data_IF_526510169554
#
_entry.id   IF_526510169554
#
_cell.length_a   1.000
_cell.length_b   1.000
_cell.length_c   1.000
_cell.angle_alpha   90.00
_cell.angle_beta   90.00
_cell.angle_gamma   90.00
#
_symmetry.space_group_name_H-M   'P 1'
#
loop_
_entity.id
_entity.type
_entity.pdbx_description
1 polymer ?
#
# COMPACT_ATOMS: atom_id res chain seq x y z
N UNK A 1 -91.81 51.65 -0.96
CA UNK A 1 -91.40 51.80 -2.30
C UNK A 1 -89.82 52.31 -2.15
N UNK A 2 -89.46 52.20 -3.45
CA UNK A 2 -88.09 52.78 -3.97
C UNK A 2 -87.13 54.14 -3.23
N UNK A 3 -86.30 54.27 -2.99
CA UNK A 3 -85.32 53.96 -3.94
C UNK A 3 -83.46 53.74 -3.30
N UNK A 4 -82.84 52.98 -3.46
CA UNK A 4 -81.54 53.56 -3.37
C UNK A 4 -80.45 54.53 -3.93
N UNK A 5 -79.54 55.08 -3.48
CA UNK A 5 -78.32 55.95 -3.74
C UNK A 5 -77.61 56.45 -2.79
N UNK A 6 -76.59 55.89 -2.69
CA UNK A 6 -74.80 56.01 -3.09
C UNK A 6 -74.42 57.27 -2.15
N UNK A 7 -73.75 56.75 -1.30
CA UNK A 7 -72.13 57.52 -0.12
C UNK A 7 -71.05 56.49 -1.01
N UNK A 8 -70.58 57.00 -2.28
CA UNK A 8 -69.41 56.00 -2.87
C UNK A 8 -68.14 56.47 -2.19
N UNK A 9 -67.60 55.09 -1.57
CA UNK A 9 -66.10 55.83 -0.59
C UNK A 9 -65.45 56.52 -1.29
N UNK A 10 -64.95 57.56 -1.07
CA UNK A 10 -63.58 57.98 -2.41
C UNK A 10 -62.39 57.08 -1.48
N UNK A 11 -61.87 56.26 -2.00
CA UNK A 11 -60.61 55.28 -2.50
C UNK A 11 -59.75 56.36 -2.84
N UNK A 12 -59.29 57.19 -1.62
CA UNK A 12 -58.04 58.12 -1.89
C UNK A 12 -57.07 57.60 -3.14
N UNK A 13 -56.66 59.00 -4.05
CA UNK A 13 -55.98 58.64 -5.22
C UNK A 13 -55.06 58.57 -5.11
N UNK A 14 -54.26 58.17 -3.61
CA UNK A 14 -52.87 57.76 -3.43
C UNK A 14 -52.81 56.27 -2.97
N UNK A 15 -53.93 55.79 -2.47
CA UNK A 15 -53.93 54.42 -2.22
C UNK A 15 -54.14 53.91 -3.33
N UNK A 16 -54.94 54.30 -4.30
CA UNK A 16 -55.28 53.64 -5.60
C UNK A 16 -53.67 53.51 -6.35
N UNK A 17 -52.84 54.48 -6.29
CA UNK A 17 -51.38 54.59 -7.02
C UNK A 17 -50.48 53.36 -6.14
N UNK A 18 -50.72 53.69 -4.92
CA UNK A 18 -49.66 52.70 -4.29
C UNK A 18 -50.30 51.13 -4.20
N UNK A 19 -51.61 51.32 -4.49
CA UNK A 19 -51.66 49.37 -5.03
C UNK A 19 -51.58 49.09 -6.55
N UNK A 20 -51.69 50.15 -7.48
CA UNK A 20 -51.43 50.09 -8.61
C UNK A 20 -49.57 49.64 -9.06
N UNK A 21 -48.70 50.02 -8.01
CA UNK A 21 -47.57 50.50 -8.34
C UNK A 21 -46.98 48.96 -7.79
N UNK A 22 -47.40 48.28 -6.55
CA UNK A 22 -47.19 46.76 -6.34
C UNK A 22 -47.57 46.04 -6.97
N UNK A 23 -48.76 46.15 -7.95
CA UNK A 23 -49.21 45.35 -8.80
C UNK A 23 -48.29 44.84 -9.85
N UNK A 24 -47.85 46.26 -10.08
CA UNK A 24 -46.91 46.51 -11.69
C UNK A 24 -45.83 45.43 -11.43
N UNK A 25 -44.91 45.85 -9.90
CA UNK A 25 -43.90 45.29 -9.42
C UNK A 25 -43.86 44.11 -9.91
N UNK A 26 -45.01 43.27 -9.08
CA UNK A 26 -45.21 41.80 -9.21
C UNK A 26 -45.54 41.60 -10.29
N UNK A 27 -45.93 41.87 -11.31
CA UNK A 27 -45.99 41.05 -12.65
C UNK A 27 -44.88 41.47 -13.42
N UNK A 28 -44.16 42.64 -13.38
CA UNK A 28 -42.51 42.76 -13.58
C UNK A 28 -41.65 41.67 -12.98
N UNK A 29 -42.09 41.01 -11.89
CA UNK A 29 -41.14 40.00 -10.90
C UNK A 29 -41.94 38.55 -12.13
N UNK A 30 -42.91 38.43 -12.16
CA UNK A 30 -43.59 37.36 -12.54
C UNK A 30 -42.96 37.05 -14.28
N UNK A 31 -42.81 37.95 -14.94
CA UNK A 31 -42.52 37.92 -16.19
C UNK A 31 -40.98 38.14 -16.15
N UNK A 32 -40.26 39.13 -15.48
CA UNK A 32 -38.78 37.88 -15.41
C UNK A 32 -38.28 36.95 -15.03
N UNK A 33 -39.17 36.22 -14.07
CA UNK A 33 -39.17 34.46 -14.41
C UNK A 33 -39.22 33.79 -15.18
N UNK A 34 -40.11 34.14 -16.09
CA UNK A 34 -40.71 33.32 -17.55
C UNK A 34 -39.94 33.59 -19.01
N UNK A 35 -39.66 34.95 -18.68
CA UNK A 35 -39.09 35.67 -19.62
C UNK A 35 -37.37 35.57 -19.84
N UNK A 36 -36.78 34.56 -19.20
CA UNK A 36 -35.26 33.99 -18.93
C UNK A 36 -35.84 33.06 -20.07
N UNK A 37 -34.91 32.73 -20.89
CA UNK A 37 -34.72 31.80 -21.94
C UNK A 37 -34.12 30.32 -20.75
N UNK A 38 -34.25 29.42 -20.35
CA UNK A 38 -33.83 28.73 -20.25
C UNK A 38 -32.10 28.61 -20.70
N UNK A 39 -31.28 29.05 -19.74
CA UNK A 39 -30.17 28.97 -19.80
C UNK A 39 -29.81 27.06 -19.06
N UNK A 40 -29.33 26.51 -20.66
CA UNK A 40 -29.40 24.80 -20.55
C UNK A 40 -27.88 25.36 -19.52
N UNK A 41 -28.23 25.16 -17.93
CA UNK A 41 -27.50 24.70 -16.69
C UNK A 41 -26.31 23.57 -17.04
N UNK A 42 -26.05 23.70 -17.93
CA UNK A 42 -24.38 22.92 -17.89
C UNK A 42 -24.29 22.63 -16.40
N UNK A 43 -24.40 21.64 -15.80
CA UNK A 43 -23.74 21.44 -14.70
C UNK A 43 -22.84 21.93 -13.93
N UNK A 44 -22.76 22.58 -13.30
CA UNK A 44 -21.50 23.92 -12.97
C UNK A 44 -21.70 23.04 -11.67
N UNK A 45 -20.57 22.26 -11.23
CA UNK A 45 -20.09 22.20 -9.98
C UNK A 45 -20.40 23.51 -8.54
N UNK A 46 -21.21 23.10 -7.70
CA UNK A 46 -21.26 23.77 -6.83
C UNK A 46 -19.85 23.27 -5.91
N UNK A 47 -18.95 23.97 -5.96
CA UNK A 47 -17.33 24.19 -5.67
C UNK A 47 -17.84 23.96 -4.39
N UNK A 48 -18.11 22.62 -3.82
CA UNK A 48 -18.22 22.32 -2.36
C UNK A 48 -17.02 22.02 -1.43
N UNK A 49 -16.41 21.74 -0.24
CA UNK A 49 -14.95 21.92 0.94
C UNK A 49 -14.50 20.51 -0.11
N UNK A 50 -15.00 19.15 -1.10
CA UNK A 50 -15.01 18.30 -2.02
C UNK A 50 -13.44 18.56 -2.61
N UNK A 51 -13.47 19.66 -3.48
CA UNK A 51 -12.96 20.09 -4.62
C UNK A 51 -11.64 21.20 -4.28
N UNK A 52 -11.96 21.29 -2.92
CA UNK A 52 -10.59 22.01 -2.23
C UNK A 52 -9.59 20.80 -1.79
N UNK A 53 -10.16 19.74 -0.85
CA UNK A 53 -9.11 19.06 -0.67
C UNK A 53 -8.28 18.02 -1.85
N UNK A 54 -9.20 17.81 -2.72
CA UNK A 54 -8.05 17.54 -4.25
C UNK A 54 -7.37 18.75 -4.88
N UNK A 55 -8.04 20.21 -4.93
CA UNK A 55 -6.48 20.99 -4.94
C UNK A 55 -5.50 21.33 -4.18
N UNK A 56 -5.83 20.93 -2.90
CA UNK A 56 -4.58 20.94 -1.80
C UNK A 56 -3.78 19.39 -2.37
N UNK A 57 -4.53 18.32 -2.21
CA UNK A 57 -3.95 17.39 -2.29
C UNK A 57 -2.72 17.35 -3.99
N UNK A 58 -3.32 18.14 -5.22
CA UNK A 58 -2.51 18.26 -6.67
C UNK A 58 -1.33 18.96 -5.88
N UNK A 59 -1.44 20.24 -5.22
CA UNK A 59 -0.30 20.90 -4.87
C UNK A 59 0.42 20.14 -4.02
N UNK A 60 0.00 19.95 -3.18
CA UNK A 60 1.23 18.89 -2.32
C UNK A 60 1.50 17.79 -2.94
N UNK A 61 0.94 17.27 -4.02
CA UNK A 61 1.98 16.25 -5.04
C UNK A 61 2.63 16.91 -6.01
N UNK A 62 2.60 18.14 -6.40
CA UNK A 62 3.68 18.21 -6.67
C UNK A 62 4.23 19.16 -6.34
N UNK A 63 4.54 19.69 -5.05
CA UNK A 63 5.61 20.07 -3.86
C UNK A 63 6.27 18.64 -3.66
N UNK A 64 6.07 18.29 -3.91
CA UNK A 64 6.76 16.97 -3.28
C UNK A 64 6.46 15.66 -1.72
N UNK A 65 5.64 17.29 -1.41
CA UNK A 65 5.17 16.49 -0.10
C UNK A 65 4.42 15.56 0.24
N UNK A 66 4.93 14.24 0.17
CA UNK A 66 3.64 13.03 -0.61
C UNK A 66 2.75 12.30 0.48
N UNK A 67 3.27 12.58 1.94
CA UNK A 67 2.50 12.49 3.06
C UNK A 67 1.12 12.89 2.95
N UNK A 68 1.24 14.57 2.88
CA UNK A 68 0.32 15.31 3.14
C UNK A 68 -0.96 15.48 2.09
N UNK A 69 0.10 14.87 0.67
CA UNK A 69 -0.53 14.98 -0.31
C UNK A 69 -1.96 13.40 0.11
N UNK A 70 -1.41 12.69 0.79
CA UNK A 70 -2.21 10.96 0.69
C UNK A 70 -2.84 12.07 1.72
N UNK A 71 -3.31 12.34 3.12
CA UNK A 71 -3.99 12.41 3.45
C UNK A 71 -5.23 13.30 3.26
N UNK A 72 -4.78 14.58 2.18
CA UNK A 72 -5.18 15.65 1.76
C UNK A 72 -6.70 14.63 0.58
N UNK A 73 -6.13 13.96 -0.18
CA UNK A 73 -6.94 12.42 -1.02
C UNK A 73 -7.87 11.87 -0.37
N UNK A 74 -7.73 11.11 0.68
CA UNK A 74 -8.22 10.40 2.01
C UNK A 74 -9.59 10.92 2.02
N UNK A 75 -9.24 12.24 2.50
CA UNK A 75 -10.20 12.91 3.00
C UNK A 75 -10.77 13.65 1.98
N UNK A 76 -10.74 13.78 0.82
CA UNK A 76 -11.19 14.21 -0.78
C UNK A 76 -12.64 12.64 -0.41
N UNK A 77 -12.00 11.48 -0.87
CA UNK A 77 -12.41 10.05 -0.94
C UNK A 77 -14.08 10.20 0.71
N UNK A 78 -13.73 10.42 1.81
CA UNK A 78 -14.02 10.12 2.78
C UNK A 78 -15.52 11.46 3.12
N UNK A 79 -15.43 12.72 2.16
CA UNK A 79 -16.15 13.37 2.64
C UNK A 79 -17.33 13.73 1.51
N UNK A 80 -17.14 13.21 0.19
CA UNK A 80 -18.06 13.13 -1.16
C UNK A 80 -18.54 11.85 -1.48
N UNK A 81 -19.58 12.28 -2.03
CA UNK A 81 -19.98 10.89 -3.22
C UNK A 81 -19.53 11.33 -4.30
N UNK A 82 -18.44 10.68 -4.91
CA UNK A 82 -17.83 10.78 -5.68
C UNK A 82 -18.79 9.50 -6.89
N UNK A 83 -18.37 10.09 -7.95
CA UNK A 83 -18.90 9.64 -9.03
C UNK A 83 -17.82 8.23 -9.00
N UNK A 84 -18.20 7.62 -10.20
CA UNK A 84 -16.97 5.78 -10.25
C UNK A 84 -15.74 6.29 -10.98
N UNK A 85 -15.79 7.17 -12.07
CA UNK A 85 -15.08 7.42 -12.69
C UNK A 85 -13.80 8.34 -11.76
N UNK A 86 -14.07 9.35 -11.12
CA UNK A 86 -13.45 10.02 -9.96
C UNK A 86 -13.05 9.53 -8.91
N UNK A 87 -13.50 8.83 -7.90
CA UNK A 87 -13.44 8.05 -7.24
C UNK A 87 -12.44 6.67 -7.63
N UNK A 88 -12.10 6.06 -9.04
CA UNK A 88 -11.70 5.75 -9.51
C UNK A 88 -9.94 6.39 -9.73
N UNK A 89 -10.05 7.64 -10.18
CA UNK A 89 -8.83 8.18 -10.85
C UNK A 89 -8.13 8.88 -9.48
N UNK A 90 -8.60 8.86 -7.94
CA UNK A 90 -8.49 9.51 -7.01
C UNK A 90 -7.82 8.16 -6.22
N UNK A 91 -8.69 7.06 -6.33
CA UNK A 91 -7.83 5.67 -5.78
C UNK A 91 -6.89 5.38 -6.29
N UNK A 92 -6.42 5.62 -7.75
CA UNK A 92 -5.35 5.32 -8.31
C UNK A 92 -4.31 6.25 -7.97
N UNK A 93 -4.45 7.27 -7.89
CA UNK A 93 -3.60 8.22 -7.73
C UNK A 93 -2.58 8.06 -6.17
N UNK A 94 -3.51 8.01 -5.16
CA UNK A 94 -3.74 7.48 -3.93
C UNK A 94 -2.61 5.77 -3.64
N UNK A 95 -2.74 5.22 -4.78
CA UNK A 95 -1.61 4.27 -4.89
C UNK A 95 -0.42 4.42 -5.45
N UNK A 96 -0.18 5.55 -6.14
CA UNK A 96 0.88 6.11 -6.66
C UNK A 96 1.83 6.67 -5.06
N UNK A 97 1.10 7.50 -5.06
CA UNK A 97 1.61 7.94 -3.71
C UNK A 97 1.91 7.16 -2.40
N UNK A 98 1.39 6.14 -2.44
CA UNK A 98 1.67 4.98 -0.96
C UNK A 98 3.11 4.65 -1.77
N UNK A 99 2.73 4.11 -2.84
CA UNK A 99 3.80 3.28 -3.49
C UNK A 99 5.30 4.03 -3.03
N UNK A 100 4.96 5.63 -3.65
CA UNK A 100 6.15 6.57 -3.49
C UNK A 100 6.66 6.67 -2.30
N UNK A 101 5.76 6.55 -1.39
CA UNK A 101 5.96 6.48 0.39
C UNK A 101 6.50 5.27 0.24
N UNK A 102 6.53 4.17 0.51
CA UNK A 102 7.09 2.81 0.07
C UNK A 102 5.85 2.13 1.28
N UNK A 103 4.87 2.92 1.53
CA UNK A 103 3.77 1.62 1.89
C UNK A 103 2.49 0.76 1.00
N UNK A 104 3.67 -0.23 0.19
CA UNK A 104 3.34 -0.71 -0.26
C UNK A 104 2.24 -1.87 -0.46
N UNK A 105 1.65 -2.07 1.20
CA UNK A 105 0.35 -3.16 1.02
C UNK A 105 -1.38 -1.72 0.64
N UNK A 106 -0.51 -0.64 1.85
CA UNK A 106 -1.66 0.57 1.35
C UNK A 106 -2.11 0.86 -0.32
N UNK A 107 -1.38 0.45 -0.99
CA UNK A 107 -0.91 1.24 -2.53
C UNK A 107 -1.84 -0.23 -2.92
N UNK A 108 -1.03 -1.51 -3.23
CA UNK A 108 -1.70 -2.48 -3.18
C UNK A 108 -3.25 -2.71 -3.06
N UNK A 109 -3.63 -1.67 -1.79
CA UNK A 109 -5.32 -1.68 -1.74
C UNK A 109 -5.65 -1.03 -2.38
N UNK A 110 -5.17 -0.20 -2.74
CA UNK A 110 -5.70 1.20 -3.74
C UNK A 110 -6.07 0.48 -5.03
N UNK A 111 -5.05 0.08 -5.59
CA UNK A 111 -4.69 -0.34 -6.86
C UNK A 111 -5.71 -1.40 -7.22
N UNK A 112 -6.17 -2.20 -5.83
CA UNK A 112 -7.49 -2.93 -5.85
C UNK A 112 -8.92 -2.93 -6.12
N UNK A 113 -9.09 -1.10 -5.25
CA UNK A 113 -9.83 -0.59 -5.23
C UNK A 113 -9.95 -0.34 -6.76
N UNK A 114 -9.30 0.76 -7.82
CA UNK A 114 -9.29 0.66 -9.07
C UNK A 114 -9.98 -0.04 -9.81
N UNK A 115 -9.69 -1.81 -9.46
CA UNK A 115 -10.07 -2.44 -10.57
C UNK A 115 -11.54 -2.52 -10.18
N UNK A 116 -11.67 -3.21 -8.70
CA UNK A 116 -13.09 -3.30 -8.52
C UNK A 116 -14.43 -2.04 -9.09
N UNK A 117 -14.26 -0.53 -8.64
CA UNK A 117 -14.81 0.34 -9.50
C UNK A 117 -14.92 0.34 -10.80
N UNK A 118 -14.07 0.31 -11.80
CA UNK A 118 -14.10 0.33 -13.47
C UNK A 118 -12.99 -0.97 -13.73
N UNK A 119 -13.19 -2.14 -14.02
CA UNK A 119 -12.70 -2.86 -14.69
C UNK A 119 -12.06 -2.69 -16.03
N UNK A 120 -13.01 -2.00 -17.12
CA UNK A 120 -12.50 -1.50 -18.08
C UNK A 120 -11.49 -0.41 -18.12
N UNK A 121 -11.03 0.40 -17.27
CA UNK A 121 -10.54 1.58 -17.69
C UNK A 121 -9.46 1.76 -18.07
N UNK A 122 -8.63 2.24 -18.64
CA UNK A 122 -6.82 2.58 -18.69
C UNK A 122 -6.41 2.51 -17.36
N UNK A 123 -6.65 3.00 -16.42
CA UNK A 123 -6.12 3.17 -14.94
C UNK A 123 -6.36 2.07 -14.05
N UNK A 124 -7.04 0.97 -14.43
CA UNK A 124 -7.76 -0.54 -14.76
C UNK A 124 -6.34 -1.36 -14.90
N UNK A 125 -6.13 -0.88 -16.36
CA UNK A 125 -5.28 -1.67 -16.72
C UNK A 125 -3.52 -1.52 -16.40
N UNK A 126 -3.23 0.16 -15.57
CA UNK A 126 -2.12 0.22 -15.60
C UNK A 126 -2.30 -0.44 -13.36
N UNK A 127 -3.04 -0.23 -12.67
CA UNK A 127 -3.56 -0.79 -11.76
C UNK A 127 -2.61 -2.02 -11.54
N UNK A 128 -3.07 -2.95 -13.12
CA UNK A 128 -3.08 -4.34 -13.11
C UNK A 128 -1.38 -4.91 -13.11
N UNK A 129 -0.57 -4.33 -13.58
CA UNK A 129 0.61 -4.18 -13.77
C UNK A 129 1.29 -3.59 -12.51
N UNK A 130 0.76 -2.55 -11.75
CA UNK A 130 1.27 -2.51 -10.26
C UNK A 130 0.99 -3.30 -9.44
N UNK A 131 -0.39 -4.24 -9.45
CA UNK A 131 -0.35 -5.13 -8.24
C UNK A 131 0.56 -6.18 -8.32
N UNK A 132 0.57 -6.60 -9.90
CA UNK A 132 1.68 -7.79 -9.97
C UNK A 132 3.29 -7.51 -8.92
N UNK A 133 3.67 -6.39 -9.80
CA UNK A 133 5.14 -5.61 -9.30
C UNK A 133 5.19 -5.54 -8.07
N UNK A 134 3.77 -5.11 -7.06
CA UNK A 134 3.94 -4.71 -5.60
C UNK A 134 3.67 -6.11 -5.20
N UNK A 135 3.21 -7.16 -5.52
CA UNK A 135 2.94 -8.47 -4.98
C UNK A 135 4.42 -8.91 -5.13
N UNK A 136 4.72 -8.93 -6.08
CA UNK A 136 6.82 -9.82 -6.40
C UNK A 136 7.31 -8.69 -5.29
N UNK A 137 7.31 -7.55 -5.15
CA UNK A 137 8.32 -6.71 -3.89
C UNK A 137 7.62 -7.12 -2.61
N UNK A 138 6.64 -7.40 -2.46
CA UNK A 138 5.82 -8.22 -1.35
C UNK A 138 6.46 -9.54 -1.25
N UNK A 139 6.98 -10.39 -1.83
CA UNK A 139 7.68 -11.55 -2.21
C UNK A 139 6.37 -12.60 -2.13
N UNK A 140 5.18 -12.06 -2.68
CA UNK A 140 4.09 -13.12 -3.09
C UNK A 140 4.00 -13.55 -4.11
N UNK A 141 5.31 -14.45 -4.45
CA UNK A 141 5.49 -14.66 -6.17
C UNK A 141 3.95 -15.52 -6.50
N UNK A 142 3.48 -16.15 -5.70
CA UNK A 142 2.54 -17.12 -6.24
C UNK A 142 0.97 -16.13 -6.51
N UNK A 143 1.07 -15.30 -5.61
CA UNK A 143 -0.31 -14.61 -5.32
C UNK A 143 0.27 -13.60 -6.94
N UNK A 144 1.35 -12.93 -7.17
CA UNK A 144 1.49 -11.96 -8.39
C UNK A 144 1.37 -12.90 -9.27
N UNK A 145 1.82 -14.33 -9.38
CA UNK A 145 1.75 -15.66 -10.26
C UNK A 145 0.18 -15.51 -10.64
N UNK A 146 -0.75 -15.80 -9.86
CA UNK A 146 -2.04 -16.08 -10.36
C UNK A 146 -2.87 -14.59 -10.97
N UNK A 147 -2.68 -13.63 -10.43
CA UNK A 147 -2.83 -12.11 -11.01
C UNK A 147 -2.70 -11.92 -12.21
N UNK A 148 -1.30 -12.48 -12.72
CA UNK A 148 -0.91 -12.11 -14.05
C UNK A 148 -1.59 -12.77 -14.90
N UNK A 149 -2.22 -14.46 -14.08
CA UNK A 149 -2.70 -15.28 -14.96
C UNK A 149 -3.79 -15.20 -15.69
N UNK A 150 -4.82 -14.49 -14.66
CA UNK A 150 -5.70 -13.57 -14.56
C UNK A 150 -5.96 -13.11 -15.70
N UNK A 151 -5.01 -12.19 -15.83
CA UNK A 151 -4.69 -10.91 -17.15
C UNK A 151 -4.64 -11.61 -18.04
N UNK A 152 -4.24 -12.61 -18.34
CA UNK A 152 -4.03 -13.43 -19.73
C UNK A 152 -4.99 -14.02 -20.35
N UNK A 153 -5.87 -14.91 -19.13
CA UNK A 153 -6.48 -15.59 -19.29
C UNK A 153 -8.06 -14.59 -20.26
N UNK A 154 -8.35 -15.35 -21.00
CA UNK A 154 -9.88 -15.32 -21.86
C UNK A 154 -10.73 -15.00 -20.93
N UNK A 155 -12.24 -14.05 -21.36
CA UNK A 155 -13.38 -13.81 -20.03
C UNK A 155 -13.41 -14.91 -19.69
N UNK A 156 -13.49 -16.56 -20.71
CA UNK A 156 -14.29 -17.53 -20.19
C UNK A 156 -13.54 -18.31 -19.64
N UNK A 157 -12.25 -18.17 -18.65
CA UNK A 157 -11.03 -19.02 -18.44
C UNK A 157 -10.68 -18.25 -17.07
N UNK A 158 -11.91 -17.05 -16.52
CA UNK A 158 -11.59 -16.22 -15.65
C UNK A 158 -12.54 -17.34 -14.24
N UNK A 159 -11.28 -17.41 -13.34
CA UNK A 159 -12.02 -18.27 -12.25
C UNK A 159 -12.78 -17.40 -11.73
N UNK A 160 -13.62 -17.66 -11.20
CA UNK A 160 -14.44 -17.53 -10.09
C UNK A 160 -13.84 -17.21 -8.93
N UNK A 161 -13.64 -15.71 -8.40
CA UNK A 161 -12.93 -15.33 -7.22
C UNK A 161 -13.89 -15.90 -6.11
N UNK A 162 -14.04 -16.76 -5.26
CA UNK A 162 -15.00 -16.98 -4.42
C UNK A 162 -14.28 -16.12 -3.02
N UNK A 163 -15.05 -15.28 -3.01
CA UNK A 163 -14.77 -13.99 -1.91
C UNK A 163 -14.20 -14.12 -0.37
N UNK A 164 -13.79 -15.21 -0.12
CA UNK A 164 -13.21 -15.56 0.99
C UNK A 164 -11.43 -16.29 0.54
N UNK A 165 -11.32 -16.40 -0.72
CA UNK A 165 -10.06 -17.43 -1.21
C UNK A 165 -10.57 -18.97 -1.29
N UNK A 166 -9.94 -19.41 -1.98
CA UNK A 166 -10.31 -20.91 -2.38
C UNK A 166 -9.71 -21.92 -1.20
N UNK A 167 -10.54 -22.54 -0.67
CA UNK A 167 -10.50 -23.39 0.79
C UNK A 167 -9.56 -25.12 0.24
N UNK A 168 -8.81 -25.15 0.40
CA UNK A 168 -8.10 -25.79 -0.08
C UNK A 168 -7.55 -27.47 0.98
N UNK A 169 -8.48 -27.28 2.71
CA UNK A 169 -8.18 -27.68 3.35
C UNK A 169 -9.08 -27.35 4.64
N UNK A 170 -9.78 -28.25 5.38
CA UNK A 170 -10.06 -27.85 6.74
C UNK A 170 -9.25 -28.58 8.22
N UNK A 171 -9.06 -28.43 9.13
CA UNK A 171 -8.54 -28.86 10.19
C UNK A 171 -9.25 -28.51 11.53
N UNK A 172 -9.84 -29.89 11.88
CA UNK A 172 -10.93 -29.57 12.98
C UNK A 172 -11.82 -28.18 13.08
N UNK A 173 -11.94 -28.31 12.09
CA UNK A 173 -13.37 -27.29 11.69
C UNK A 173 -12.77 -25.86 11.24
N UNK A 174 -11.36 -25.59 11.15
CA UNK A 174 -10.73 -24.65 10.89
C UNK A 174 -10.39 -24.61 9.24
N UNK A 175 -10.88 -23.37 8.21
CA UNK A 175 -10.69 -23.73 7.09
C UNK A 175 -9.25 -23.58 6.70
N UNK A 176 -8.30 -23.99 5.88
CA UNK A 176 -7.02 -24.01 5.59
C UNK A 176 -7.15 -23.41 3.89
N UNK A 177 -6.90 -22.02 3.83
CA UNK A 177 -6.87 -21.15 2.48
C UNK A 177 -5.87 -21.20 1.55
N UNK A 178 -6.32 -21.39 0.22
CA UNK A 178 -4.81 -21.32 -0.68
C UNK A 178 -3.96 -20.55 -0.61
N UNK A 179 -4.24 -19.01 -0.23
CA UNK A 179 -3.08 -18.38 0.02
C UNK A 179 -2.05 -18.32 1.23
N UNK A 180 -2.55 -19.23 2.39
CA UNK A 180 -1.81 -19.41 3.34
C UNK A 180 -0.93 -20.30 3.09
N UNK A 181 -1.64 -21.47 2.29
CA UNK A 181 -0.41 -22.48 1.60
C UNK A 181 0.69 -21.83 1.02
N UNK A 182 0.32 -21.27 -0.25
CA UNK A 182 0.86 -20.60 -1.47
C UNK A 182 1.95 -19.38 -0.51
N UNK A 183 1.52 -18.76 0.12
CA UNK A 183 2.76 -17.84 1.29
C UNK A 183 3.47 -18.97 1.56
N UNK A 184 3.38 -19.97 2.45
CA UNK A 184 4.27 -21.11 3.11
C UNK A 184 5.16 -21.40 1.99
N UNK A 185 4.87 -21.74 1.04
CA UNK A 185 5.88 -21.87 -0.03
C UNK A 185 6.66 -20.99 -0.29
N UNK A 186 6.10 -19.68 -0.69
CA UNK A 186 6.63 -18.70 -0.97
C UNK A 186 8.10 -18.16 0.08
N UNK A 187 7.91 -18.81 1.12
CA UNK A 187 8.94 -18.48 2.22
C UNK A 187 10.18 -19.65 2.25
N UNK A 188 9.68 -20.77 1.07
CA UNK A 188 10.65 -21.98 1.57
C UNK A 188 11.85 -21.33 0.94
N UNK A 189 12.91 -22.15 1.24
CA UNK A 189 14.40 -21.79 0.98
C UNK A 189 14.32 -22.44 -0.61
N UNK A 190 14.74 -21.70 -1.43
CA UNK A 190 14.96 -22.31 -3.34
C UNK A 190 15.58 -23.57 -3.85
N UNK A 191 16.28 -24.23 -3.26
CA UNK A 191 16.36 -25.42 -3.32
C UNK A 191 15.11 -26.72 -3.14
N UNK A 192 13.94 -26.23 -2.11
CA UNK A 192 13.13 -26.70 -1.95
C UNK A 192 11.58 -26.71 -2.99
N UNK A 193 11.97 -25.23 -3.10
CA UNK A 193 10.35 -24.83 -4.27
C UNK A 193 10.55 -25.31 -5.27
N UNK A 194 12.03 -25.55 -5.87
CA UNK A 194 11.54 -26.46 -7.24
C UNK A 194 11.16 -28.06 -7.27
N UNK A 195 11.28 -28.74 -5.80
CA UNK A 195 10.37 -29.68 -5.43
C UNK A 195 8.91 -29.73 -5.33
N UNK A 196 8.08 -28.76 -4.98
CA UNK A 196 6.89 -28.39 -4.88
C UNK A 196 6.25 -27.54 -6.12
N UNK A 197 7.00 -27.40 -7.07
CA UNK A 197 6.41 -26.70 -8.56
C UNK A 197 5.73 -27.55 -9.48
N UNK A 198 4.28 -26.75 -9.77
CA UNK A 198 3.31 -27.71 -10.78
C UNK A 198 2.33 -28.38 -9.56
N UNK A 199 1.14 -28.82 -10.20
CA UNK A 199 0.14 -29.23 -9.98
C UNK A 199 0.18 -30.30 -8.55
N UNK A 200 1.04 -31.11 -9.03
CA UNK A 200 1.69 -32.54 -8.08
C UNK A 200 2.18 -32.00 -6.79
N UNK A 201 3.47 -30.97 -7.47
CA UNK A 201 4.06 -30.84 -6.63
C UNK A 201 3.55 -29.52 -5.45
N UNK A 202 2.85 -28.89 -6.06
CA UNK A 202 1.45 -28.15 -4.90
C UNK A 202 0.51 -28.97 -4.29
N UNK A 203 0.08 -30.34 -4.56
CA UNK A 203 -0.76 -30.87 -3.87
C UNK A 203 0.34 -31.61 -2.94
N UNK A 204 1.55 -32.29 -2.80
CA UNK A 204 2.39 -32.56 -1.88
C UNK A 204 2.36 -31.76 -0.96
N UNK A 205 2.76 -30.63 -1.24
CA UNK A 205 3.23 -29.14 -0.22
C UNK A 205 2.01 -29.26 0.70
N UNK A 206 0.81 -29.07 -0.16
CA UNK A 206 -0.56 -29.30 0.45
C UNK A 206 -0.97 -30.07 1.82
N UNK A 207 -0.62 -31.35 1.19
CA UNK A 207 -0.51 -32.82 2.56
C UNK A 207 0.73 -32.33 3.41
N UNK A 208 2.13 -31.88 3.19
CA UNK A 208 2.78 -31.82 4.15
C UNK A 208 2.16 -30.34 4.93
N UNK A 209 2.02 -29.82 4.48
CA UNK A 209 1.55 -27.99 5.60
C UNK A 209 0.53 -28.19 6.40
N UNK A 210 -0.50 -29.34 6.01
CA UNK A 210 -1.51 -30.17 6.81
C UNK A 210 -1.47 -31.02 7.93
N UNK A 211 -0.25 -31.87 7.38
CA UNK A 211 0.52 -32.53 8.33
C UNK A 211 1.08 -31.48 9.40
N UNK A 212 1.94 -31.29 9.36
CA UNK A 212 2.80 -30.29 9.58
C UNK A 212 1.53 -29.35 10.77
N UNK A 213 0.66 -28.44 10.36
CA UNK A 213 -0.58 -28.24 11.56
C UNK A 213 -0.93 -29.00 12.10
N UNK A 214 -1.22 -30.58 11.93
CA UNK A 214 -1.75 -31.36 12.87
C UNK A 214 -0.52 -31.29 14.15
N UNK A 215 0.56 -31.65 13.63
CA UNK A 215 1.39 -31.95 14.19
C UNK A 215 1.68 -30.31 15.61
N UNK A 216 1.78 -29.71 14.93
CA UNK A 216 1.62 -28.31 15.87
C UNK A 216 0.61 -28.07 16.67
N UNK A 217 -0.95 -28.60 16.33
CA UNK A 217 -2.05 -28.41 17.77
C UNK A 217 -1.78 -30.16 18.35
N UNK A 218 -0.77 -30.95 18.03
CA UNK A 218 -0.69 -32.24 19.09
C UNK A 218 0.86 -31.44 19.89
N UNK A 219 1.59 -30.70 19.36
CA UNK A 219 2.81 -30.10 20.21
C UNK A 219 1.88 -28.95 21.85
N UNK A 220 1.07 -28.45 21.04
CA UNK A 220 0.01 -27.34 21.88
C UNK A 220 -0.42 -28.12 22.73
N UNK A 221 -1.45 -28.97 22.74
CA UNK A 221 -2.21 -30.01 23.53
C UNK A 221 -1.33 -30.68 24.88
N UNK A 222 0.01 -30.98 23.76
CA UNK A 222 1.20 -31.73 24.68
C UNK A 222 1.88 -30.55 25.89
N UNK A 223 1.77 -29.24 25.70
CA UNK A 223 2.44 -28.24 26.07
C UNK A 223 3.82 -27.89 25.85
N UNK A 224 4.26 -28.44 24.67
CA UNK A 224 5.68 -28.18 24.04
C UNK A 224 6.32 -26.75 23.93
N UNK A 225 5.24 -26.31 24.29
CA UNK A 225 5.73 -24.50 24.16
C UNK A 225 5.93 -24.31 25.70
N UNK A 226 5.60 -24.84 26.63
CA UNK A 226 6.08 -24.34 28.22
C UNK A 226 7.81 -25.18 28.19
N UNK A 227 8.11 -25.97 27.38
CA UNK A 227 9.24 -26.87 27.40
C UNK A 227 10.28 -25.75 27.59
N UNK A 228 11.42 -25.43 28.49
CA UNK A 228 12.42 -25.01 28.94
C UNK A 228 13.85 -25.37 27.92
N UNK A 229 13.63 -25.95 27.28
CA UNK A 229 14.88 -26.08 26.00
C UNK A 229 14.24 -25.33 24.61
N UNK A 230 12.83 -25.70 24.29
CA UNK A 230 12.49 -24.88 23.39
C UNK A 230 12.20 -23.58 23.32
N UNK A 231 11.85 -23.56 24.77
CA UNK A 231 11.96 -21.28 25.27
C UNK A 231 13.53 -21.13 25.28
N UNK A 232 14.43 -21.59 26.04
CA UNK A 232 15.67 -21.33 25.52
C UNK A 232 16.21 -21.26 23.92
N UNK A 233 15.68 -22.02 23.10
CA UNK A 233 16.03 -22.18 21.97
C UNK A 233 15.08 -20.38 21.10
N UNK A 234 13.78 -20.57 21.35
CA UNK A 234 13.51 -19.18 21.17
C UNK A 234 14.03 -18.30 21.43
N UNK A 235 14.25 -17.64 22.83
CA UNK A 235 15.18 -17.02 23.33
C UNK A 235 16.46 -16.51 22.74
N UNK A 236 17.00 -17.85 22.51
CA UNK A 236 18.43 -17.17 21.40
C UNK A 236 18.13 -16.77 19.99
N UNK A 237 16.99 -17.43 19.17
CA UNK A 237 16.48 -17.07 18.28
C UNK A 237 16.56 -15.16 18.34
N UNK A 238 15.37 -15.19 19.06
CA UNK A 238 15.36 -14.08 19.64
C UNK A 238 16.44 -13.06 19.38
N UNK A 239 17.24 -13.40 20.48
CA UNK A 239 18.60 -12.66 20.80
C UNK A 239 19.79 -12.31 18.59
N UNK A 240 19.44 -13.70 18.29
CA UNK A 240 20.11 -13.18 17.12
C UNK A 240 19.48 -12.83 16.13
N UNK A 241 18.54 -12.50 16.06
CA UNK A 241 17.27 -11.83 14.94
C UNK A 241 17.39 -10.42 15.61
N UNK A 242 17.51 -9.78 17.28
CA UNK A 242 17.74 -8.89 17.15
C UNK A 242 19.19 -8.09 17.03
N UNK A 243 20.40 -9.10 17.04
CA UNK A 243 21.87 -8.55 16.59
C UNK A 243 21.35 -8.33 15.71
N UNK A 244 21.24 -9.37 14.75
CA UNK A 244 21.01 -9.21 13.04
C UNK A 244 20.30 -7.38 12.53
N UNK A 245 19.48 -7.59 13.32
CA UNK A 245 18.61 -6.26 12.94
C UNK A 245 19.21 -4.91 12.81
N UNK A 246 19.76 -4.99 14.05
CA UNK A 246 20.79 -3.83 14.62
C UNK A 246 21.78 -3.53 13.46
N UNK A 247 22.49 -4.80 13.34
CA UNK A 247 24.04 -4.52 12.34
C UNK A 247 23.31 -4.31 11.14
N UNK A 248 21.99 -5.18 10.41
CA UNK A 248 21.67 -4.50 9.15
C UNK A 248 21.17 -2.47 9.31
N UNK A 249 20.55 -2.25 10.47
CA UNK A 249 20.79 -0.51 10.31
C UNK A 249 21.98 0.34 10.20
N UNK A 250 22.86 -0.11 11.41
CA UNK A 250 23.73 0.17 11.23
C UNK A 250 24.99 -0.04 10.97
N UNK A 251 25.08 -1.41 10.20
CA UNK A 251 26.35 -1.11 9.10
C UNK A 251 25.90 -1.59 8.02
N UNK A 252 24.67 -2.17 7.42
CA UNK A 252 23.97 -2.86 6.01
C UNK A 252 24.26 -1.69 5.61
N UNK A 253 23.33 -0.75 5.92
CA UNK A 253 22.78 0.57 5.36
C UNK A 253 23.84 1.36 4.99
N UNK A 254 24.70 1.75 5.56
CA UNK A 254 26.69 2.23 5.27
C UNK A 254 26.83 2.02 4.34
N UNK A 255 27.43 0.23 4.25
CA UNK A 255 28.24 -0.17 3.04
C UNK A 255 27.58 0.42 1.76
N UNK A 256 27.98 1.74 1.65
CA UNK A 256 27.95 2.33 -0.16
C UNK A 256 29.02 1.32 -0.38
N UNK A 257 28.63 0.75 -1.95
CA UNK A 257 29.91 0.32 -3.28
C UNK A 257 30.34 1.33 -4.12
N UNK A 258 31.10 1.94 -4.13
CA UNK A 258 30.80 3.55 -5.00
C UNK A 258 32.04 2.99 -5.70
N UNK A 259 32.05 2.66 -7.17
CA UNK A 259 32.94 2.52 -8.24
C UNK A 259 34.10 3.09 -7.63
N UNK A 260 34.51 4.21 -7.23
CA UNK A 260 35.99 5.15 -6.91
C UNK A 260 36.39 4.47 -5.68
N UNK A 261 35.66 4.14 -4.62
CA UNK A 261 35.94 3.44 -3.67
C UNK A 261 36.40 1.97 -4.07
N UNK A 262 35.91 0.87 -4.53
CA UNK A 262 36.38 -0.42 -4.82
C UNK A 262 37.38 0.07 -5.94
N UNK A 263 37.58 0.62 -6.66
CA UNK A 263 38.85 0.97 -7.19
C UNK A 263 40.14 1.20 -6.39
N UNK A 264 39.96 2.17 -5.40
CA UNK A 264 40.59 2.35 -4.59
C UNK A 264 41.37 1.39 -3.71
N UNK A 265 40.46 0.80 -3.65
CA UNK A 265 40.42 -0.49 -2.42
C UNK A 265 41.41 -1.54 -3.61
N UNK A 266 40.76 -2.10 -4.39
CA UNK A 266 42.18 -2.89 -5.76
C UNK A 266 43.25 -2.46 -5.77
N UNK A 267 43.27 -0.61 -5.92
CA UNK A 267 45.03 0.28 -5.74
C UNK A 267 45.53 -0.12 -4.29
N UNK A 268 45.22 0.30 -3.04
CA UNK A 268 45.91 -0.13 -2.17
C UNK A 268 46.07 -1.91 -1.43
N UNK A 269 45.43 -2.31 -2.49
CA UNK A 269 45.68 -4.01 -2.11
C UNK A 269 46.30 -4.79 -3.52
N UNK A 270 47.09 -4.20 -4.27
CA UNK A 270 47.35 -4.90 -5.84
C UNK A 270 48.02 -6.35 -5.01
N UNK A 271 48.94 -6.15 -4.49
CA UNK A 271 49.36 -7.25 -4.00
C UNK A 271 48.89 -8.63 -3.46
N UNK A 272 47.91 -8.26 -3.06
CA UNK A 272 46.55 -9.69 -2.74
C UNK A 272 45.87 -10.17 -4.53
N UNK A 273 45.50 -9.14 -5.53
CA UNK A 273 45.26 -9.59 -6.19
C UNK A 273 46.16 -9.68 -7.67
N UNK A 274 46.11 -10.67 -8.53
CA UNK A 274 47.38 -11.53 -9.28
C UNK A 274 46.56 -10.97 -10.80
N UNK A 275 44.89 -10.73 -10.89
CA UNK A 275 44.57 -10.60 -12.08
C UNK A 275 44.09 -8.59 -12.11
N UNK A 276 44.03 -8.04 -13.51
CA UNK A 276 43.25 -7.09 -13.96
C UNK A 276 41.91 -6.67 -13.25
N UNK A 277 42.25 -5.53 -12.87
CA UNK A 277 40.53 -4.90 -12.07
C UNK A 277 39.68 -5.54 -12.79
N UNK A 278 39.31 -5.21 -14.38
CA UNK A 278 38.18 -5.40 -15.15
C UNK A 278 38.09 -6.57 -15.33
N UNK A 279 38.46 -8.16 -14.71
CA UNK A 279 37.84 -9.51 -14.44
C UNK A 279 37.96 -10.10 -13.14
N UNK A 280 38.06 -9.37 -12.16
CA UNK A 280 38.04 -9.21 -11.02
C UNK A 280 36.91 -8.27 -9.95
N UNK A 281 36.59 -7.49 -10.65
CA UNK A 281 35.74 -6.59 -10.49
C UNK A 281 34.81 -6.79 -8.86
N UNK A 282 34.26 -7.99 -9.18
CA UNK A 282 33.08 -8.26 -8.55
C UNK A 282 33.70 -9.19 -7.34
N UNK A 283 34.75 -9.60 -7.19
CA UNK A 283 35.40 -9.92 -6.22
C UNK A 283 35.97 -8.96 -5.27
N UNK A 284 36.76 -8.22 -6.01
CA UNK A 284 36.80 -7.05 -5.34
C UNK A 284 36.21 -5.91 -4.27
N UNK A 285 34.63 -6.05 -5.01
CA UNK A 285 33.99 -5.28 -4.28
C UNK A 285 33.18 -5.69 -2.99
N UNK A 286 33.33 -8.15 -3.22
CA UNK A 286 32.63 -8.56 -2.21
C UNK A 286 34.09 -8.71 -1.36
N UNK A 287 35.11 -8.42 -1.01
CA UNK A 287 36.25 -8.09 -0.68
C UNK A 287 35.88 -6.45 0.22
N UNK A 288 36.03 -6.23 -0.22
CA UNK A 288 35.93 -4.21 -0.03
C UNK A 288 34.66 -3.91 1.15
N UNK A 289 33.84 -5.04 0.43
CA UNK A 289 32.41 -4.82 1.43
C UNK A 289 32.23 -5.42 2.85
N UNK A 290 33.00 -6.61 2.58
CA UNK A 290 33.73 -7.35 3.62
C UNK A 290 34.45 -6.55 4.26
N UNK A 291 35.23 -5.94 4.19
CA UNK A 291 36.22 -5.44 4.97
C UNK A 291 36.18 -4.03 5.72
N UNK A 292 35.23 -3.52 4.77
CA UNK A 292 34.56 -2.24 5.31
C UNK A 292 33.02 -2.02 6.49
N UNK A 293 32.46 -3.71 6.11
CA UNK A 293 31.69 -4.21 7.17
C UNK A 293 32.39 -4.80 7.88
N UNK A 294 33.39 -5.13 8.80
CA UNK A 294 34.23 -5.54 9.66
C UNK A 294 34.64 -4.19 10.80
N UNK A 295 35.25 -3.35 9.71
CA UNK A 295 35.73 -1.92 10.23
C UNK A 295 34.67 -1.81 11.13
N UNK A 296 32.96 -1.12 10.30
CA UNK A 296 31.82 -0.82 10.63
C UNK A 296 31.66 -1.19 11.82
N UNK A 297 31.88 -2.64 12.09
CA UNK A 297 31.39 -3.61 13.35
C UNK A 297 32.52 -3.01 14.64
N UNK A 298 33.90 -3.66 14.09
CA UNK A 298 34.98 -2.95 14.90
C UNK A 298 34.20 -1.27 15.64
N UNK A 299 34.04 -0.39 14.85
CA UNK A 299 33.87 0.86 14.93
C UNK A 299 32.57 1.05 16.52
N UNK A 300 31.28 0.19 16.03
CA UNK A 300 30.13 0.02 16.39
C UNK A 300 30.48 -0.82 17.75
N UNK A 301 31.35 -1.76 17.98
CA UNK A 301 31.32 -2.39 19.00
C UNK A 301 32.12 -1.71 20.32
N UNK A 302 33.18 -0.76 19.44
CA UNK A 302 33.72 0.28 20.42
C UNK A 302 33.42 1.43 20.85
N UNK A 303 32.41 1.86 20.58
CA UNK A 303 31.42 2.86 20.48
C UNK A 303 30.62 2.26 22.01
N UNK A 304 29.58 0.96 21.63
CA UNK A 304 29.31 0.58 22.73
C UNK A 304 29.73 0.44 24.00
N UNK A 305 30.91 -0.45 23.81
CA UNK A 305 31.98 -0.81 24.87
C UNK A 305 32.57 0.49 25.76
N UNK A 306 32.34 2.01 25.42
CA UNK A 306 32.71 2.97 25.64
C UNK A 306 31.92 3.36 26.43
N UNK A 307 30.43 3.50 26.04
CA UNK A 307 29.07 4.06 26.18
C UNK A 307 28.56 3.00 27.81
N UNK A 308 28.65 1.64 27.98
CA UNK A 308 27.96 0.64 28.54
C UNK A 308 29.05 0.65 29.44
N UNK A 309 28.81 0.25 30.67
CA UNK A 309 29.61 -0.75 32.05
C UNK A 309 29.96 -1.96 31.76
N UNK A 310 30.42 -1.92 30.87
CA UNK A 310 31.23 -3.78 30.26
C UNK A 310 32.36 -4.18 30.84
N UNK A 311 32.15 -5.13 31.66
CA UNK A 311 33.40 -5.97 32.37
C UNK A 311 33.36 -7.31 31.75
N UNK A 312 34.51 -7.34 31.32
CA UNK A 312 34.99 -8.68 30.85
C UNK A 312 36.11 -9.20 31.44
N UNK A 313 35.48 -10.65 31.76
CA UNK A 313 36.69 -11.16 32.80
C UNK A 313 37.02 -12.37 32.63
N UNK A 314 37.62 -12.31 30.95
CA UNK A 314 37.81 -12.99 29.86
C UNK A 314 38.86 -14.25 30.38
N UNK A 315 40.18 -13.81 31.73
CA UNK A 315 40.81 -14.76 32.72
C UNK A 315 39.87 -16.06 32.96
N UNK A 316 38.33 -15.99 33.51
CA UNK A 316 37.83 -16.95 33.56
C UNK A 316 37.05 -17.76 32.86
N UNK A 317 37.36 -17.88 31.37
CA UNK A 317 36.93 -18.62 30.46
C UNK A 317 37.67 -19.78 29.83
N UNK A 318 39.00 -20.07 30.90
CA UNK A 318 39.89 -20.74 30.53
C UNK A 318 39.28 -22.25 31.32
#
# INVERSE_FOLDING_TARGET
MNENKGTRKLIDARMVILLSSQLLVGLLLILAIWGLPARNISSGHISGRGDFYREVGNKLQTAGVVGEAIVAYERYLSDNKLDKETESKISFSLGNLYEENGEYEKALHKYYAVQAIDESSLDSQDSSKRIVALLERLKKYNAAKFELKNQTALEKDKVEVNQGGEIVAKIEGRPIFNFEVNEALDQLPEAYKKEFSGKDGKQNFLRKYVADELLVAKARKLQYQNDGKIRRQLENIEKQLLVQRVLEDEIGKKISADPADIKNYYEANKTKFNKPFAEITKQVEEEYKMQKGQMLYSNLMEDILKTEDVKIFADKMQ
#
